data_IF_775914682834
#
_entry.id   IF_775914682834
#
_cell.length_a   1.000
_cell.length_b   1.000
_cell.length_c   1.000
_cell.angle_alpha   90.00
_cell.angle_beta   90.00
_cell.angle_gamma   90.00
#
_symmetry.space_group_name_H-M   'P 1'
#
loop_
_entity.id
_entity.type
_entity.pdbx_description
1 polymer ?
#
# COMPACT_ATOMS: atom_id res chain seq x y z
N UNK A 1 60.70 15.21 38.79
CA UNK A 1 60.95 14.19 37.32
C UNK A 1 59.42 13.62 36.88
N UNK A 2 58.71 13.22 38.12
CA UNK A 2 57.39 12.58 37.70
C UNK A 2 56.24 13.35 37.53
N UNK A 3 56.45 14.23 37.64
CA UNK A 3 54.79 15.39 37.65
C UNK A 3 54.72 15.86 36.02
N UNK A 4 56.62 15.97 35.29
CA UNK A 4 56.51 16.36 34.17
C UNK A 4 56.04 15.02 33.07
N UNK A 5 56.34 13.77 33.31
CA UNK A 5 56.00 12.94 32.53
C UNK A 5 54.32 12.97 32.20
N UNK A 6 53.47 13.32 33.76
CA UNK A 6 52.35 13.04 33.25
C UNK A 6 51.36 13.72 32.60
N UNK A 7 52.41 15.62 32.77
CA UNK A 7 51.58 16.66 31.98
C UNK A 7 52.02 16.22 30.32
N UNK A 8 53.25 15.62 29.89
CA UNK A 8 53.80 15.25 28.34
C UNK A 8 52.56 14.22 27.83
N UNK A 9 52.21 13.09 28.80
CA UNK A 9 51.10 12.28 28.22
C UNK A 9 49.65 12.61 28.56
N UNK A 10 49.31 13.62 28.88
CA UNK A 10 47.92 14.37 29.09
C UNK A 10 47.75 15.05 27.49
N UNK A 11 49.01 15.79 27.49
CA UNK A 11 48.79 16.65 25.95
C UNK A 11 49.55 16.12 25.20
N UNK A 12 49.16 14.99 24.98
CA UNK A 12 49.62 13.82 23.60
C UNK A 12 47.69 12.98 23.46
N UNK A 13 47.55 12.77 24.85
CA UNK A 13 46.26 12.46 25.05
C UNK A 13 45.46 13.59 24.12
N UNK A 14 45.56 14.62 24.53
CA UNK A 14 44.65 15.55 23.85
C UNK A 14 44.66 15.82 22.23
N UNK A 15 46.14 15.89 21.86
CA UNK A 15 46.54 15.87 20.72
C UNK A 15 45.71 15.35 19.76
N UNK A 16 45.95 13.77 20.48
CA UNK A 16 45.37 12.45 19.45
C UNK A 16 43.81 13.01 19.44
N UNK A 17 43.61 12.83 20.55
CA UNK A 17 41.52 13.92 20.37
C UNK A 17 41.47 14.67 19.64
N UNK A 18 41.99 15.96 19.52
CA UNK A 18 42.07 16.78 18.90
C UNK A 18 42.21 16.67 17.47
N UNK A 19 42.87 15.64 16.97
CA UNK A 19 43.55 14.59 15.19
C UNK A 19 42.16 14.28 15.16
N UNK A 20 41.81 13.11 15.83
CA UNK A 20 40.67 12.50 15.84
C UNK A 20 39.31 12.99 15.44
N UNK A 21 39.16 14.13 16.39
CA UNK A 21 38.06 15.08 16.40
C UNK A 21 37.84 15.45 15.15
N UNK A 22 39.47 16.39 14.57
CA UNK A 22 39.69 16.66 12.98
C UNK A 22 39.34 16.12 12.09
N UNK A 23 39.89 14.85 12.14
CA UNK A 23 39.61 13.56 11.03
C UNK A 23 37.79 13.24 11.08
N UNK A 24 37.43 13.14 12.04
CA UNK A 24 35.86 13.04 12.20
C UNK A 24 34.98 14.21 11.38
N UNK A 25 35.65 15.36 11.50
CA UNK A 25 34.70 16.48 11.18
C UNK A 25 35.42 16.58 9.55
N UNK A 26 36.30 16.09 9.09
CA UNK A 26 37.04 16.02 7.43
C UNK A 26 36.35 14.70 7.01
N UNK A 27 35.57 13.87 7.79
CA UNK A 27 34.87 12.69 7.08
C UNK A 27 33.35 12.48 7.23
N UNK A 28 32.74 14.21 7.61
CA UNK A 28 31.52 14.01 7.46
C UNK A 28 31.38 13.82 6.07
N UNK A 29 30.61 13.47 5.36
CA UNK A 29 30.19 13.61 3.89
C UNK A 29 30.14 15.34 3.87
N UNK A 30 30.64 15.89 3.16
CA UNK A 30 30.38 16.97 2.40
C UNK A 30 28.80 17.17 2.33
N UNK A 31 27.47 17.80 2.99
CA UNK A 31 26.55 17.46 2.49
C UNK A 31 26.19 18.93 1.39
N UNK A 32 26.36 17.64 0.17
CA UNK A 32 26.27 18.09 -0.88
C UNK A 32 24.44 18.93 -1.35
N UNK A 33 24.65 20.16 -0.68
CA UNK A 33 23.68 21.17 -1.12
C UNK A 33 22.63 20.18 -1.86
N UNK A 34 21.35 20.13 -1.28
CA UNK A 34 20.32 19.39 -2.21
C UNK A 34 19.53 20.63 -2.61
N UNK A 35 20.25 20.84 -3.33
CA UNK A 35 19.57 22.08 -4.52
C UNK A 35 17.88 21.65 -4.41
N UNK A 36 17.04 22.23 -4.07
CA UNK A 36 15.19 22.22 -4.11
C UNK A 36 15.38 21.09 -5.55
N UNK A 37 15.16 19.89 -5.27
CA UNK A 37 14.96 18.94 -6.61
C UNK A 37 13.12 19.04 -6.33
N UNK A 38 13.09 19.32 -7.49
CA UNK A 38 11.54 19.27 -7.91
C UNK A 38 10.43 18.62 -7.62
N UNK A 39 9.54 18.71 -6.73
CA UNK A 39 8.25 17.74 -5.97
C UNK A 39 7.90 17.13 -6.85
N UNK A 40 7.77 17.35 -8.02
CA UNK A 40 7.05 16.57 -9.24
C UNK A 40 8.19 15.63 -9.12
N UNK A 41 9.36 15.18 -9.50
CA UNK A 41 10.43 13.95 -10.08
C UNK A 41 10.04 13.14 -8.24
N UNK A 42 10.47 12.04 -9.24
CA UNK A 42 10.42 10.74 -8.20
C UNK A 42 10.02 9.38 -8.91
N UNK A 43 9.85 8.33 -7.91
CA UNK A 43 9.07 6.82 -8.45
C UNK A 43 7.99 6.13 -8.15
N UNK A 44 6.86 7.58 -7.74
CA UNK A 44 5.24 6.62 -7.53
C UNK A 44 5.19 7.41 -8.71
N UNK A 45 3.45 7.05 -8.74
CA UNK A 45 2.71 6.81 -9.82
C UNK A 45 2.16 8.06 -9.94
N UNK A 46 2.37 9.12 -11.08
CA UNK A 46 2.21 10.31 -11.43
C UNK A 46 3.39 11.17 -11.22
N UNK A 47 4.36 10.96 -10.63
CA UNK A 47 5.88 11.51 -11.14
C UNK A 47 6.46 11.34 -11.83
N UNK A 48 6.88 12.42 -12.46
CA UNK A 48 7.77 12.32 -13.34
C UNK A 48 9.27 11.74 -12.94
N UNK A 49 9.50 10.82 -13.51
CA UNK A 49 10.61 9.47 -13.53
C UNK A 49 11.82 10.61 -13.21
N UNK A 50 12.58 9.99 -12.71
CA UNK A 50 13.85 10.81 -12.21
C UNK A 50 14.61 10.46 -13.91
N UNK A 51 15.38 11.05 -14.12
CA UNK A 51 16.44 11.29 -15.17
C UNK A 51 17.80 10.58 -14.65
N UNK A 52 18.18 10.16 -15.90
CA UNK A 52 19.11 9.24 -15.62
C UNK A 52 20.49 9.12 -17.11
N UNK A 53 21.65 8.87 -17.32
CA UNK A 53 22.41 8.71 -17.89
C UNK A 53 23.26 7.16 -18.04
N UNK A 54 22.72 6.43 -19.23
CA UNK A 54 23.60 5.15 -19.28
C UNK A 54 24.19 4.68 -20.11
N UNK A 55 25.44 4.17 -20.02
CA UNK A 55 25.72 2.84 -21.62
C UNK A 55 24.93 2.67 -22.30
N UNK A 56 25.10 2.17 -23.57
CA UNK A 56 23.82 1.13 -24.36
C UNK A 56 24.85 -0.14 -24.43
N UNK A 57 24.51 -1.11 -24.79
CA UNK A 57 24.93 -2.04 -25.35
C UNK A 57 25.81 -1.98 -26.18
N UNK A 58 25.21 -1.29 -27.29
CA UNK A 58 25.95 -0.70 -28.43
C UNK A 58 27.11 0.44 -28.55
N UNK A 59 27.79 0.47 -26.89
CA UNK A 59 28.77 1.20 -26.76
C UNK A 59 28.22 3.03 -26.98
N UNK A 60 27.09 3.21 -27.29
CA UNK A 60 26.74 4.96 -27.22
C UNK A 60 25.95 5.03 -25.57
N UNK A 61 25.81 6.06 -25.76
CA UNK A 61 25.04 6.86 -24.25
C UNK A 61 23.39 7.05 -24.62
N UNK A 62 22.89 6.70 -23.42
CA UNK A 62 21.45 6.77 -23.32
C UNK A 62 20.95 7.71 -22.39
N UNK A 63 20.00 8.40 -22.07
CA UNK A 63 19.19 9.14 -21.23
C UNK A 63 17.72 8.76 -21.23
N UNK A 64 17.19 8.61 -20.02
CA UNK A 64 15.51 8.81 -20.36
C UNK A 64 15.14 9.66 -20.97
N UNK A 65 15.33 10.49 -20.51
CA UNK A 65 14.83 12.19 -21.50
C UNK A 65 14.91 12.21 -23.03
N UNK A 66 15.95 11.29 -23.66
CA UNK A 66 15.89 11.21 -25.15
C UNK A 66 14.77 10.62 -25.75
N UNK A 67 14.34 9.83 -24.80
CA UNK A 67 12.54 9.60 -25.37
C UNK A 67 11.15 10.23 -25.07
N UNK A 68 11.89 11.45 -24.43
CA UNK A 68 10.30 12.15 -23.96
C UNK A 68 9.58 12.13 -25.34
N UNK A 69 7.98 12.43 -25.37
CA UNK A 69 7.48 12.05 -26.16
C UNK A 69 7.08 11.10 -26.76
N UNK A 70 7.42 9.99 -26.24
CA UNK A 70 6.99 8.73 -26.49
C UNK A 70 6.82 8.04 -25.02
N UNK A 71 6.23 6.94 -25.36
CA UNK A 71 6.03 6.23 -23.95
C UNK A 71 7.00 4.88 -23.43
N UNK A 72 7.60 4.88 -22.64
CA UNK A 72 8.56 4.47 -22.32
C UNK A 72 7.94 3.23 -21.72
N UNK A 73 8.46 1.63 -21.65
CA UNK A 73 8.44 0.67 -20.65
C UNK A 73 10.13 0.41 -20.15
N UNK A 74 10.10 1.15 -19.53
CA UNK A 74 11.42 1.04 -18.52
C UNK A 74 12.03 -0.31 -17.28
N UNK A 75 12.59 -1.73 -18.26
CA UNK A 75 12.29 -3.01 -17.33
C UNK A 75 14.16 -2.88 -16.65
N UNK A 76 13.89 -3.76 -15.32
CA UNK A 76 15.21 -3.67 -14.45
C UNK A 76 15.16 -5.28 -14.36
N UNK A 77 16.68 -5.85 -14.79
CA UNK A 77 16.60 -7.53 -15.50
C UNK A 77 18.10 -7.73 -15.07
N UNK A 78 17.97 -8.86 -15.39
CA UNK A 78 19.12 -10.00 -14.93
C UNK A 78 19.50 -10.83 -15.80
N UNK A 79 20.27 -11.54 -16.35
CA UNK A 79 20.40 -12.27 -17.48
C UNK A 79 20.31 -13.66 -16.73
N UNK A 80 20.28 -14.21 -15.42
CA UNK A 80 20.53 -14.89 -14.60
C UNK A 80 18.96 -15.16 -13.69
N UNK A 81 18.27 -14.12 -13.86
CA UNK A 81 16.73 -14.28 -13.76
C UNK A 81 15.60 -14.67 -14.16
N UNK A 82 15.37 -16.05 -13.88
CA UNK A 82 14.47 -16.85 -14.84
C UNK A 82 13.18 -16.05 -14.97
N UNK A 83 12.30 -15.28 -14.56
CA UNK A 83 11.14 -14.45 -14.55
C UNK A 83 11.58 -13.54 -15.54
N UNK A 84 12.93 -12.33 -15.63
CA UNK A 84 13.21 -11.49 -16.75
C UNK A 84 13.54 -12.60 -18.06
N UNK A 85 13.76 -13.41 -17.95
CA UNK A 85 14.52 -14.06 -19.12
C UNK A 85 12.78 -14.32 -20.05
N UNK A 86 11.89 -14.67 -19.39
CA UNK A 86 10.57 -15.23 -19.67
C UNK A 86 9.87 -13.83 -20.67
N UNK A 87 9.90 -12.49 -19.87
CA UNK A 87 9.22 -11.58 -20.12
C UNK A 87 9.64 -10.82 -21.82
N UNK A 88 11.22 -11.29 -21.71
CA UNK A 88 11.81 -10.79 -22.40
C UNK A 88 11.40 -10.30 -23.63
N UNK A 89 11.34 -11.70 -24.63
CA UNK A 89 10.80 -12.07 -25.62
C UNK A 89 9.32 -10.97 -25.90
N UNK A 90 8.66 -11.13 -24.85
CA UNK A 90 7.18 -9.79 -25.01
C UNK A 90 7.70 -8.67 -25.06
N UNK A 91 8.50 -8.45 -24.55
CA UNK A 91 9.46 -7.06 -24.53
C UNK A 91 9.76 -6.55 -26.31
N UNK A 92 10.58 -7.68 -26.42
CA UNK A 92 11.02 -7.76 -28.07
C UNK A 92 9.18 -7.70 -29.31
N UNK A 93 8.56 -8.54 -28.81
CA UNK A 93 7.45 -8.41 -29.93
C UNK A 93 6.91 -6.87 -29.69
N UNK A 94 6.88 -6.52 -28.34
CA UNK A 94 6.24 -5.19 -28.06
C UNK A 94 6.76 -4.04 -28.79
N UNK A 95 7.60 -3.82 -28.83
CA UNK A 95 9.26 -2.74 -29.58
C UNK A 95 9.09 -3.32 -30.74
N UNK A 96 8.89 -4.06 -31.42
CA UNK A 96 8.32 -4.29 -33.18
C UNK A 96 7.64 -3.88 -33.44
N UNK A 97 6.07 -3.87 -32.74
CA UNK A 97 5.04 -3.59 -33.39
C UNK A 97 4.21 -2.71 -32.47
N UNK A 98 4.76 -2.25 -32.12
CA UNK A 98 4.27 -0.74 -31.63
C UNK A 98 5.39 0.84 -31.78
N UNK A 99 5.73 1.23 -32.53
CA UNK A 99 6.47 1.86 -33.19
C UNK A 99 6.86 3.65 -32.13
N UNK A 100 5.38 3.68 -31.65
CA UNK A 100 4.98 4.83 -30.44
C UNK A 100 5.68 4.56 -28.82
N UNK A 101 6.11 3.12 -28.64
CA UNK A 101 6.62 2.41 -27.52
C UNK A 101 7.92 2.34 -27.35
N UNK A 102 9.15 2.86 -26.65
CA UNK A 102 10.05 2.47 -26.35
C UNK A 102 10.60 1.38 -25.28
N UNK A 103 10.78 0.56 -25.48
CA UNK A 103 11.33 -0.76 -24.76
C UNK A 103 12.66 -0.31 -24.10
N UNK A 104 13.42 0.12 -22.97
CA UNK A 104 14.34 0.27 -22.26
C UNK A 104 14.73 -0.44 -21.60
N UNK A 105 15.54 -1.63 -21.37
CA UNK A 105 16.18 -2.51 -20.30
C UNK A 105 17.43 -2.11 -19.76
N UNK A 106 17.07 -1.92 -18.64
CA UNK A 106 18.31 -1.72 -17.86
C UNK A 106 18.96 -2.90 -17.40
N UNK A 107 19.80 -3.03 -17.18
CA UNK A 107 20.97 -4.67 -17.15
C UNK A 107 21.65 -4.11 -15.87
N UNK A 108 21.34 -4.97 -14.57
CA UNK A 108 21.59 -4.84 -13.30
C UNK A 108 23.47 -5.34 -12.84
N UNK A 109 24.19 -4.85 -12.76
CA UNK A 109 25.62 -5.15 -12.25
C UNK A 109 26.28 -6.82 -12.87
N UNK A 110 26.32 -6.81 -14.43
CA UNK A 110 26.47 -7.74 -15.27
C UNK A 110 27.36 -7.26 -16.04
N UNK A 111 28.41 -8.09 -16.86
CA UNK A 111 29.60 -7.17 -17.66
C UNK A 111 28.63 -7.03 -19.20
N UNK A 112 29.22 -6.45 -19.49
CA UNK A 112 29.11 -6.11 -21.08
C UNK A 112 28.78 -7.56 -21.80
N UNK A 113 30.18 -8.46 -21.83
CA UNK A 113 30.21 -9.40 -22.52
C UNK A 113 28.95 -11.06 -22.22
N UNK A 114 28.90 -10.71 -21.22
CA UNK A 114 27.50 -11.68 -20.92
C UNK A 114 26.51 -11.02 -21.51
N UNK A 115 26.23 -9.91 -21.15
CA UNK A 115 24.80 -9.64 -22.00
C UNK A 115 24.75 -9.50 -23.59
N UNK A 116 25.52 -9.41 -23.98
CA UNK A 116 26.04 -9.25 -25.30
C UNK A 116 25.37 -11.35 -26.18
N UNK A 117 25.77 -11.97 -25.43
CA UNK A 117 25.99 -13.29 -25.85
C UNK A 117 24.03 -13.36 -25.27
N UNK A 118 23.71 -13.05 -24.49
CA UNK A 118 22.62 -13.41 -23.62
C UNK A 118 21.39 -12.98 -24.71
N UNK A 119 21.47 -11.50 -24.96
CA UNK A 119 20.78 -10.76 -26.31
C UNK A 119 20.96 -11.14 -27.60
N UNK A 120 22.06 -11.54 -28.08
CA UNK A 120 22.28 -12.28 -29.76
C UNK A 120 21.35 -13.62 -29.17
N UNK A 121 21.71 -14.59 -28.08
CA UNK A 121 20.54 -15.97 -28.04
C UNK A 121 19.42 -15.32 -28.00
N UNK A 122 18.44 -14.50 -28.10
CA UNK A 122 17.08 -14.21 -27.63
C UNK A 122 17.00 -13.27 -28.70
N UNK A 123 17.24 -13.29 -29.99
CA UNK A 123 17.23 -12.07 -30.44
C UNK A 123 17.26 -10.46 -30.62
N UNK A 124 16.82 -9.65 -28.57
CA UNK A 124 16.62 -8.92 -27.82
C UNK A 124 17.36 -7.42 -29.01
N UNK A 125 16.16 -6.69 -29.59
CA UNK A 125 16.70 -5.41 -30.17
C UNK A 125 16.52 -4.29 -29.71
N UNK A 126 15.62 -4.47 -28.69
CA UNK A 126 15.15 -2.76 -28.16
C UNK A 126 16.88 -2.43 -27.33
N UNK A 127 16.43 -1.10 -26.55
CA UNK A 127 17.59 -0.44 -26.27
C UNK A 127 18.25 -0.75 -24.86
N UNK A 128 18.92 -1.48 -24.93
CA UNK A 128 20.26 -2.63 -23.50
C UNK A 128 20.28 -1.84 -23.00
N UNK A 129 20.64 -1.08 -21.89
CA UNK A 129 21.43 -0.25 -20.62
C UNK A 129 22.19 -0.74 -19.64
N UNK A 130 23.65 -0.43 -19.34
CA UNK A 130 23.81 -0.95 -18.59
C UNK A 130 24.47 -0.43 -17.35
N UNK A 131 23.93 -0.64 -16.28
CA UNK A 131 23.98 0.15 -14.78
C UNK A 131 25.20 -1.08 -14.56
N UNK A 132 25.95 -0.70 -14.26
CA UNK A 132 27.25 -1.84 -13.83
C UNK A 132 27.70 -1.32 -12.59
N UNK A 133 27.21 -0.22 -11.88
CA UNK A 133 27.66 0.52 -10.67
C UNK A 133 26.42 0.10 -9.23
N UNK A 134 25.01 -0.17 -10.29
CA UNK A 134 23.84 -0.32 -9.31
C UNK A 134 23.22 1.11 -9.31
N UNK A 135 23.48 2.22 -9.91
CA UNK A 135 23.19 4.01 -9.29
C UNK A 135 22.11 4.08 -10.02
N UNK A 136 21.21 3.73 -10.99
CA UNK A 136 19.99 3.89 -11.69
C UNK A 136 18.69 2.79 -10.56
N UNK A 137 19.35 1.54 -10.30
CA UNK A 137 19.13 0.42 -9.36
C UNK A 137 18.72 1.52 -7.95
N UNK A 138 19.50 2.15 -7.32
CA UNK A 138 19.15 2.67 -6.08
C UNK A 138 18.20 3.94 -6.62
N UNK A 139 18.34 4.48 -7.58
CA UNK A 139 17.70 5.97 -7.85
C UNK A 139 15.82 4.89 -8.15
N UNK A 140 15.95 4.16 -9.09
CA UNK A 140 14.71 3.68 -8.45
C UNK A 140 14.07 2.86 -7.54
N UNK A 141 14.58 2.40 -6.50
CA UNK A 141 14.77 1.88 -5.24
C UNK A 141 14.42 0.36 -6.34
N UNK A 142 15.51 -0.15 -6.40
CA UNK A 142 14.98 -1.51 -7.07
C UNK A 142 16.31 -2.35 -6.45
N UNK A 143 15.17 -3.56 -5.25
CA UNK A 143 15.91 -3.78 -4.33
C UNK A 143 15.64 -5.61 -5.04
N UNK A 144 14.84 -5.66 -6.10
CA UNK A 144 14.39 -6.99 -6.26
C UNK A 144 14.41 -7.16 -8.12
N UNK A 145 14.47 -8.05 -9.44
CA UNK A 145 14.23 -7.99 -10.56
C UNK A 145 13.57 -9.16 -10.78
N UNK A 146 12.63 -9.26 -12.29
CA UNK A 146 12.15 -8.23 -12.60
C UNK A 146 11.71 -6.59 -11.62
N UNK A 147 11.39 -5.32 -12.29
CA UNK A 147 10.72 -4.40 -11.57
C UNK A 147 10.95 -3.60 -13.25
N UNK A 148 9.61 -2.88 -13.46
CA UNK A 148 8.84 -2.73 -14.70
C UNK A 148 8.36 -0.98 -14.80
N UNK A 149 8.87 -0.14 -15.29
CA UNK A 149 8.11 0.97 -15.07
C UNK A 149 7.44 1.45 -16.83
N UNK A 150 6.29 2.01 -16.32
CA UNK A 150 5.45 2.29 -17.56
C UNK A 150 5.46 3.74 -17.73
N UNK A 151 5.84 4.59 -18.81
CA UNK A 151 6.04 5.84 -18.58
C UNK A 151 5.56 6.55 -19.49
N UNK A 152 4.97 7.85 -19.57
CA UNK A 152 4.20 8.28 -20.50
C UNK A 152 4.27 9.42 -21.21
N UNK A 153 4.11 10.14 -22.17
CA UNK A 153 4.62 10.89 -23.02
C UNK A 153 5.42 11.65 -22.29
N UNK A 154 4.74 12.41 -21.43
CA UNK A 154 5.19 13.46 -20.72
C UNK A 154 6.27 13.03 -19.51
N UNK A 155 7.08 11.99 -19.84
CA UNK A 155 8.29 11.43 -18.82
C UNK A 155 7.55 11.42 -17.33
N UNK A 156 6.11 11.29 -17.32
CA UNK A 156 5.32 10.37 -15.96
C UNK A 156 5.23 9.46 -16.02
N UNK A 157 5.57 8.53 -14.42
CA UNK A 157 5.23 7.14 -14.44
C UNK A 157 4.04 7.18 -14.14
N UNK A 158 3.11 6.16 -15.13
CA UNK A 158 1.54 5.85 -15.33
C UNK A 158 1.79 4.69 -14.54
N UNK A 159 2.86 3.79 -14.15
CA UNK A 159 2.19 2.36 -13.55
C UNK A 159 3.47 1.94 -13.58
N UNK A 160 3.58 0.82 -12.41
CA UNK A 160 4.89 0.29 -11.76
C UNK A 160 4.69 -1.56 -11.62
N UNK A 161 5.50 -2.48 -11.30
CA UNK A 161 5.26 -3.66 -11.19
C UNK A 161 6.38 -4.05 -10.96
N UNK A 162 6.89 -4.76 -9.69
CA UNK A 162 7.62 -5.67 -8.82
C UNK A 162 7.35 -6.99 -9.16
N UNK A 163 8.24 -7.93 -9.50
CA UNK A 163 8.15 -9.13 -10.09
C UNK A 163 7.44 -9.73 -11.50
N UNK A 164 7.49 -10.31 -12.13
CA UNK A 164 6.92 -11.28 -13.19
C UNK A 164 5.76 -10.39 -14.01
N UNK A 165 5.48 -10.10 -15.23
CA UNK A 165 4.36 -9.70 -16.20
C UNK A 165 3.67 -10.49 -16.48
N UNK A 166 2.51 -11.14 -16.47
CA UNK A 166 2.35 -12.07 -17.78
C UNK A 166 1.58 -11.20 -19.15
N UNK A 167 1.61 -12.10 -20.02
CA UNK A 167 1.85 -11.49 -21.76
C UNK A 167 0.28 -10.78 -21.45
N UNK A 168 -0.83 -11.05 -20.56
CA UNK A 168 -1.39 -10.26 -20.28
C UNK A 168 -1.81 -8.85 -19.63
N UNK A 169 -0.61 -8.43 -18.86
CA UNK A 169 -0.64 -7.91 -18.07
C UNK A 169 0.65 -6.73 -18.73
N UNK A 170 1.16 -7.45 -19.48
CA UNK A 170 1.86 -6.03 -20.20
C UNK A 170 0.93 -5.82 -21.66
N UNK A 171 0.09 -6.34 -22.19
CA UNK A 171 -0.54 -5.85 -23.02
C UNK A 171 -1.87 -4.54 -22.14
N UNK A 172 -2.50 -5.36 -21.03
CA UNK A 172 -3.50 -4.37 -20.50
C UNK A 172 -2.58 -2.68 -20.16
N UNK A 173 -1.18 -3.07 -19.56
CA UNK A 173 -0.71 -2.00 -18.79
C UNK A 173 0.05 -1.29 -19.94
N UNK A 174 0.19 -1.88 -21.06
CA UNK A 174 0.61 -1.05 -22.31
C UNK A 174 -0.23 -0.12 -23.03
N UNK A 175 -1.57 -0.75 -23.23
CA UNK A 175 -2.91 -0.17 -23.96
C UNK A 175 -3.29 1.37 -22.54
N UNK A 176 -3.06 1.34 -21.30
CA UNK A 176 -3.40 1.91 -20.19
C UNK A 176 -2.54 3.66 -20.61
N UNK A 177 -1.03 3.03 -20.98
CA UNK A 177 -0.24 4.26 -20.67
C UNK A 177 -1.26 5.40 -21.37
N UNK A 178 -2.20 5.46 -21.72
CA UNK A 178 -3.01 7.08 -21.92
C UNK A 178 -3.21 7.73 -20.89
N UNK A 179 -3.44 7.56 -19.45
CA UNK A 179 -4.24 7.65 -18.15
C UNK A 179 -3.45 8.20 -17.37
N UNK A 180 -2.49 9.02 -16.94
CA UNK A 180 -2.47 9.76 -15.83
C UNK A 180 -3.22 10.76 -15.37
N UNK A 181 -4.18 10.59 -13.96
CA UNK A 181 -4.94 11.11 -13.50
C UNK A 181 -6.43 11.16 -14.16
N UNK A 182 -6.80 9.55 -13.78
CA UNK A 182 -8.25 9.76 -13.70
C UNK A 182 -8.31 9.02 -12.62
N UNK A 183 -9.31 9.42 -11.51
CA UNK A 183 -9.95 8.93 -10.75
C UNK A 183 -10.83 7.27 -11.32
N UNK A 184 -10.18 6.36 -10.51
CA UNK A 184 -11.31 4.59 -11.33
C UNK A 184 -12.37 5.23 -11.63
N UNK A 185 -12.57 5.28 -13.09
CA UNK A 185 -14.02 5.09 -13.71
C UNK A 185 -14.63 4.26 -13.09
N UNK A 186 -16.05 4.22 -12.47
CA UNK A 186 -16.77 3.39 -12.35
C UNK A 186 -17.42 2.31 -13.18
N UNK A 187 -16.75 2.84 -14.49
CA UNK A 187 -17.04 1.64 -15.45
C UNK A 187 -16.88 0.14 -15.14
N UNK A 188 -18.27 -0.26 -15.68
CA UNK A 188 -18.29 -1.80 -15.35
C UNK A 188 -17.69 -2.08 -16.66
N UNK A 189 -16.88 -3.46 -16.12
CA UNK A 189 -16.33 -3.87 -17.58
C UNK A 189 -16.24 -5.44 -17.33
N UNK A 190 -16.57 -6.39 -18.31
CA UNK A 190 -16.48 -7.99 -18.43
C UNK A 190 -15.38 -8.76 -18.72
N UNK A 191 -15.15 -9.89 -18.06
CA UNK A 191 -14.04 -10.54 -18.58
C UNK A 191 -15.05 -11.58 -19.73
N UNK A 192 -13.95 -12.31 -20.35
CA UNK A 192 -14.74 -13.22 -21.73
C UNK A 192 -15.85 -14.41 -21.39
N UNK A 193 -15.77 -14.77 -19.63
CA UNK A 193 -16.66 -15.55 -19.11
C UNK A 193 -17.77 -14.94 -18.29
N UNK A 194 -18.32 -13.78 -19.09
CA UNK A 194 -19.29 -12.42 -18.68
C UNK A 194 -19.00 -12.32 -17.00
N UNK A 195 -18.12 -12.41 -16.35
CA UNK A 195 -17.99 -12.23 -14.58
C UNK A 195 -17.41 -10.43 -15.25
N UNK A 196 -17.93 -9.40 -14.44
CA UNK A 196 -18.44 -7.81 -14.27
C UNK A 196 -17.43 -7.62 -13.52
N UNK A 197 -16.68 -6.52 -13.09
CA UNK A 197 -15.74 -5.68 -12.29
C UNK A 197 -15.39 -4.56 -13.00
N UNK A 198 -15.39 -3.91 -11.71
CA UNK A 198 -15.01 -2.24 -12.12
C UNK A 198 -13.26 -2.12 -11.36
N UNK A 199 -12.90 -3.52 -10.59
CA UNK A 199 -11.15 -3.39 -10.80
C UNK A 199 -10.96 -5.02 -10.94
N UNK A 200 -9.98 -4.97 -11.65
CA UNK A 200 -9.51 -6.01 -12.54
C UNK A 200 -9.46 -7.22 -11.60
N UNK A 201 -9.52 -8.93 -11.92
CA UNK A 201 -9.05 -9.79 -11.03
C UNK A 201 -7.96 -10.02 -10.18
N UNK A 202 -6.53 -9.29 -11.36
CA UNK A 202 -5.32 -9.71 -11.24
C UNK A 202 -4.92 -8.54 -10.42
N UNK A 203 -5.46 -7.29 -9.89
CA UNK A 203 -5.04 -6.14 -8.75
C UNK A 203 -5.13 -7.00 -7.69
N UNK A 204 -5.83 -8.27 -7.04
CA UNK A 204 -6.29 -8.71 -6.07
C UNK A 204 -5.12 -9.75 -5.16
N UNK A 205 -4.51 -9.00 -4.18
CA UNK A 205 -3.70 -10.09 -4.11
C UNK A 205 -3.82 -10.83 -2.73
N UNK A 206 -2.94 -12.37 -2.16
CA UNK A 206 -3.66 -13.14 -1.42
C UNK A 206 -2.93 -12.64 -0.02
N UNK A 207 -3.78 -12.19 0.73
CA UNK A 207 -3.01 -11.64 2.13
C UNK A 207 -2.60 -12.99 3.22
N UNK A 208 -2.48 -14.36 2.23
CA UNK A 208 -2.19 -14.95 3.16
C UNK A 208 -3.17 -16.73 3.77
N UNK A 209 -4.14 -16.26 4.32
CA UNK A 209 -5.16 -16.94 4.62
C UNK A 209 -6.36 -16.78 3.70
N UNK A 210 -6.58 -18.61 3.44
CA UNK A 210 -8.18 -18.71 2.48
C UNK A 210 -8.82 -17.64 2.74
N UNK A 211 -10.06 -17.79 1.22
CA UNK A 211 -11.25 -17.27 1.53
C UNK A 211 -11.72 -17.99 2.97
N UNK A 212 -12.21 -17.09 4.17
CA UNK A 212 -12.78 -18.13 5.43
C UNK A 212 -11.74 -17.81 6.55
N UNK A 213 -10.61 -17.91 5.70
CA UNK A 213 -9.63 -17.97 6.74
C UNK A 213 -9.38 -17.52 8.16
N UNK A 214 -9.70 -15.88 7.80
CA UNK A 214 -10.17 -15.39 9.27
C UNK A 214 -11.66 -15.40 9.03
N UNK A 215 -12.06 -16.15 10.00
CA UNK A 215 -13.49 -16.51 10.14
C UNK A 215 -13.97 -15.26 10.75
N UNK A 216 -15.23 -14.84 10.06
CA UNK A 216 -16.34 -13.42 10.68
C UNK A 216 -16.94 -13.95 12.02
N UNK A 217 -17.86 -13.02 12.62
CA UNK A 217 -18.66 -13.61 13.67
C UNK A 217 -19.93 -13.01 13.24
N UNK A 218 -20.49 -14.16 12.95
CA UNK A 218 -22.06 -14.04 12.25
C UNK A 218 -23.22 -14.42 13.07
N UNK A 219 -23.07 -14.54 14.44
CA UNK A 219 -23.90 -14.52 15.74
C UNK A 219 -23.27 -13.89 17.08
N UNK A 220 -22.78 -12.62 16.85
CA UNK A 220 -22.54 -11.66 17.91
C UNK A 220 -23.63 -12.02 19.37
N UNK A 221 -22.75 -11.99 20.18
CA UNK A 221 -22.89 -11.96 21.49
C UNK A 221 -22.53 -10.94 22.29
N UNK A 222 -23.48 -10.16 23.05
CA UNK A 222 -23.24 -8.73 23.98
C UNK A 222 -23.19 -9.02 25.10
N UNK A 223 -22.29 -8.12 25.94
CA UNK A 223 -22.56 -8.07 27.51
C UNK A 223 -22.45 -6.29 28.09
N UNK A 224 -22.89 -6.11 29.01
CA UNK A 224 -22.53 -4.84 29.48
C UNK A 224 -21.55 -4.21 29.88
N UNK A 225 -21.20 -2.91 29.70
CA UNK A 225 -20.46 -2.31 30.52
C UNK A 225 -19.48 -2.41 31.59
N UNK A 226 -20.62 -2.88 32.80
CA UNK A 226 -20.42 -3.83 33.74
C UNK A 226 -19.52 -5.23 33.88
N UNK A 227 -20.23 -6.06 33.02
CA UNK A 227 -19.68 -7.52 32.45
C UNK A 227 -18.34 -7.11 31.58
N UNK A 228 -17.97 -5.96 30.38
CA UNK A 228 -16.86 -5.94 30.37
C UNK A 228 -15.48 -5.45 31.59
N UNK A 229 -15.54 -6.01 32.35
CA UNK A 229 -14.12 -5.72 33.32
C UNK A 229 -12.92 -6.61 33.03
N UNK A 230 -12.68 -7.13 31.87
CA UNK A 230 -11.70 -7.77 31.30
C UNK A 230 -11.16 -6.55 30.12
N UNK A 231 -11.79 -5.43 29.51
CA UNK A 231 -11.33 -4.65 28.89
C UNK A 231 -11.04 -3.26 29.14
N UNK A 232 -9.57 -2.66 29.44
CA UNK A 232 -8.56 -1.69 29.75
C UNK A 232 -9.37 -0.59 29.44
N UNK A 233 -9.50 0.86 29.85
CA UNK A 233 -10.01 1.89 29.72
C UNK A 233 -8.78 2.59 27.99
N UNK A 234 -7.53 2.10 27.84
CA UNK A 234 -6.82 2.55 27.26
C UNK A 234 -7.00 1.55 26.00
N UNK A 235 -7.75 0.61 25.87
CA UNK A 235 -8.00 -0.29 24.95
C UNK A 235 -8.68 0.18 23.78
N UNK A 236 -8.12 0.39 22.25
CA UNK A 236 -9.30 1.06 21.08
C UNK A 236 -10.34 -0.04 20.54
N UNK A 237 -11.27 0.75 20.17
CA UNK A 237 -12.32 0.09 19.30
C UNK A 237 -13.07 1.02 18.58
N UNK A 238 -14.27 0.45 17.89
CA UNK A 238 -15.26 0.95 16.90
C UNK A 238 -16.57 1.05 17.61
N UNK A 239 -16.73 2.06 18.21
CA UNK A 239 -18.06 2.34 18.37
C UNK A 239 -19.04 2.79 17.72
N UNK A 240 -20.41 2.39 17.86
CA UNK A 240 -21.73 2.94 16.71
C UNK A 240 -22.34 3.37 17.62
N UNK A 241 -22.87 4.49 17.13
CA UNK A 241 -24.41 4.84 17.54
C UNK A 241 -25.27 4.60 16.71
N UNK A 242 -26.61 3.80 16.63
CA UNK A 242 -27.51 3.24 15.86
C UNK A 242 -28.95 3.38 16.38
N UNK A 243 -29.91 4.35 15.75
CA UNK A 243 -31.16 4.26 16.31
C UNK A 243 -31.25 4.51 17.90
N UNK A 244 -30.42 5.74 18.22
CA UNK A 244 -30.44 5.43 19.74
C UNK A 244 -29.42 4.14 20.55
N UNK A 245 -29.11 3.28 20.74
CA UNK A 245 -28.33 2.36 20.33
C UNK A 245 -26.84 2.67 20.60
N UNK A 246 -26.27 1.67 21.56
CA UNK A 246 -24.93 2.17 21.40
C UNK A 246 -24.74 0.96 21.66
N UNK A 247 -23.08 0.46 20.72
CA UNK A 247 -22.57 -0.79 20.58
C UNK A 247 -20.99 -0.61 21.05
N UNK A 248 -20.64 -1.31 21.21
CA UNK A 248 -18.97 -1.13 21.06
C UNK A 248 -18.50 -2.44 20.61
N UNK A 249 -17.43 -2.51 19.63
CA UNK A 249 -16.64 -3.72 19.58
C UNK A 249 -15.28 -3.45 19.10
N UNK A 250 -14.23 -4.03 20.46
CA UNK A 250 -13.21 -4.34 20.71
C UNK A 250 -12.48 -4.45 19.66
N UNK A 251 -11.02 -3.64 19.08
CA UNK A 251 -10.29 -3.76 18.11
C UNK A 251 -9.37 -5.49 18.84
N UNK A 252 -8.92 -5.92 19.93
CA UNK A 252 -8.55 -6.88 20.79
C UNK A 252 -9.45 -8.57 20.19
N UNK A 253 -10.62 -8.03 19.59
CA UNK A 253 -11.54 -9.06 19.21
C UNK A 253 -11.60 -9.23 17.72
N UNK A 254 -11.69 -8.23 16.95
CA UNK A 254 -12.08 -7.74 15.34
C UNK A 254 -10.38 -8.03 15.03
N UNK A 255 -9.20 -7.88 15.16
CA UNK A 255 -8.21 -8.16 14.62
C UNK A 255 -8.29 -9.56 14.15
N UNK A 256 -9.02 -10.32 15.09
CA UNK A 256 -9.13 -12.03 14.79
C UNK A 256 -10.01 -12.23 13.91
N UNK A 257 -11.04 -11.10 13.75
CA UNK A 257 -12.09 -12.06 12.81
C UNK A 257 -12.61 -11.19 11.35
N UNK A 258 -12.16 -9.69 11.72
CA UNK A 258 -12.12 -8.86 10.56
C UNK A 258 -13.66 -8.15 10.16
N UNK A 259 -14.78 -9.12 10.36
CA UNK A 259 -16.14 -9.18 10.28
C UNK A 259 -17.04 -9.36 11.65
N UNK A 260 -17.94 -8.28 11.54
CA UNK A 260 -19.34 -8.49 12.28
C UNK A 260 -20.59 -8.60 11.79
N UNK A 261 -21.30 -9.72 11.36
CA UNK A 261 -22.53 -9.58 11.18
C UNK A 261 -23.32 -9.63 12.16
N UNK A 262 -24.07 -8.61 12.26
CA UNK A 262 -24.56 -7.85 13.52
C UNK A 262 -25.97 -7.60 13.28
N UNK A 263 -27.08 -7.64 14.47
CA UNK A 263 -28.66 -6.91 13.87
C UNK A 263 -28.38 -5.78 15.35
N UNK A 264 -28.61 -4.61 14.79
CA UNK A 264 -28.79 -3.62 16.24
C UNK A 264 -30.78 -3.13 15.62
N UNK A 265 -31.05 -3.70 17.01
CA UNK A 265 -32.33 -4.35 16.76
C UNK A 265 -33.15 -5.14 15.61
N UNK A 266 -33.67 -4.53 14.41
CA UNK A 266 -33.94 -5.17 13.01
C UNK A 266 -33.02 -4.96 12.07
N UNK A 267 -31.90 -4.18 11.92
CA UNK A 267 -31.76 -3.73 11.17
C UNK A 267 -30.17 -4.18 10.87
N UNK A 268 -29.80 -5.16 9.43
CA UNK A 268 -28.41 -5.76 9.56
C UNK A 268 -27.69 -5.14 9.17
N UNK A 269 -26.90 -5.18 10.53
CA UNK A 269 -25.21 -3.92 10.20
C UNK A 269 -24.15 -4.69 10.28
N UNK A 270 -23.17 -4.53 9.61
CA UNK A 270 -22.18 -4.68 8.88
C UNK A 270 -20.66 -4.14 9.75
N UNK A 271 -19.90 -4.46 10.46
CA UNK A 271 -18.91 -4.04 11.18
C UNK A 271 -17.62 -4.89 10.96
N UNK A 272 -16.72 -3.81 10.13
CA UNK A 272 -15.30 -4.07 9.63
C UNK A 272 -14.17 -3.52 10.29
N UNK A 273 -12.99 -4.11 10.31
CA UNK A 273 -11.92 -3.54 10.55
C UNK A 273 -10.99 -4.77 10.10
N UNK A 274 -10.02 -3.60 9.14
CA UNK A 274 -8.67 -3.92 8.43
C UNK A 274 -7.55 -3.49 9.27
N UNK A 275 -6.75 -4.94 10.19
CA UNK A 275 -5.72 -4.54 11.02
C UNK A 275 -4.47 -3.88 10.23
N UNK A 276 -4.24 -4.21 8.60
CA UNK A 276 -3.23 -3.55 8.10
C UNK A 276 -3.22 -2.06 7.81
N UNK A 277 -4.71 -1.66 7.82
CA UNK A 277 -5.21 -0.34 7.61
C UNK A 277 -5.45 0.37 8.19
N UNK A 278 -5.78 0.07 10.06
CA UNK A 278 -6.20 0.62 11.32
C UNK A 278 -7.66 1.31 10.94
N UNK A 279 -8.44 0.61 9.88
CA UNK A 279 -9.63 1.52 9.55
C UNK A 279 -10.77 0.26 9.68
N UNK A 280 -11.80 0.55 10.90
CA UNK A 280 -12.94 0.20 11.27
C UNK A 280 -13.88 0.89 10.69
N UNK A 281 -15.08 0.31 9.95
CA UNK A 281 -16.29 0.78 9.04
C UNK A 281 -17.41 0.49 9.33
N UNK A 282 -18.68 0.67 9.81
CA UNK A 282 -20.09 0.61 9.85
C UNK A 282 -20.83 0.81 8.49
N UNK A 283 -21.69 -0.66 8.40
CA UNK A 283 -22.56 -0.33 6.99
C UNK A 283 -24.06 -0.84 7.38
N UNK A 284 -25.00 -0.61 6.93
CA UNK A 284 -26.37 -1.44 6.63
C UNK A 284 -25.84 -2.37 5.54
N UNK A 285 -25.88 -3.91 5.83
CA UNK A 285 -25.39 -4.79 4.81
C UNK A 285 -26.78 -5.46 3.86
N UNK A 286 -27.32 -4.49 3.34
CA UNK A 286 -28.42 -4.41 2.14
C UNK A 286 -27.93 -4.23 0.82
N UNK A 287 -28.01 -5.36 0.23
CA UNK A 287 -27.91 -5.55 -0.96
C UNK A 287 -29.48 -5.86 -1.85
N UNK A 288 -30.12 -4.79 -2.72
CA UNK A 288 -31.56 -4.81 -3.08
C UNK A 288 -32.59 -4.67 -1.77
N UNK A 289 -32.30 -3.95 -0.74
CA UNK A 289 -33.27 -4.22 0.34
C UNK A 289 -33.15 -5.37 1.00
N UNK A 290 -32.54 -6.92 0.36
CA UNK A 290 -32.37 -7.46 1.34
C UNK A 290 -30.83 -7.64 2.13
N UNK A 291 -31.01 -8.32 3.17
CA UNK A 291 -29.96 -8.42 4.55
C UNK A 291 -28.79 -9.42 3.59
N UNK A 292 -27.82 -8.98 3.52
CA UNK A 292 -26.64 -10.36 3.29
C UNK A 292 -25.71 -10.23 4.18
N UNK A 293 -24.97 -11.32 4.31
CA UNK A 293 -24.07 -11.79 4.96
C UNK A 293 -22.51 -11.35 4.37
N UNK A 294 -21.27 -11.19 5.01
CA UNK A 294 -20.21 -11.03 4.29
C UNK A 294 -19.81 -11.65 4.82
N UNK A 295 -17.99 -12.47 4.40
CA UNK A 295 -16.88 -13.08 4.96
C UNK A 295 -16.07 -12.95 4.42
N UNK A 296 -15.14 -12.57 5.02
CA UNK A 296 -13.58 -12.49 5.03
C UNK A 296 -13.06 -12.87 3.58
N UNK A 297 -12.45 -12.66 2.09
CA UNK A 297 -12.43 -12.91 1.00
C UNK A 297 -10.92 -13.66 1.22
N UNK A 298 -9.70 -13.40 2.11
CA UNK A 298 -8.48 -13.79 1.83
C UNK A 298 -7.73 -12.92 0.94
N UNK A 299 -8.60 -11.91 0.33
CA UNK A 299 -7.77 -11.03 -0.50
C UNK A 299 -7.66 -10.05 0.07
N UNK A 300 -6.71 -8.83 -0.49
CA UNK A 300 -6.27 -7.36 -0.68
C UNK A 300 -6.33 -6.81 -1.45
N UNK A 301 -6.32 -5.53 -1.68
CA UNK A 301 -6.59 -4.43 -2.81
C UNK A 301 -5.53 -3.03 -2.08
N UNK A 302 -4.69 -2.31 -2.40
CA UNK A 302 -4.49 -1.29 -2.17
C UNK A 302 -4.02 -1.57 -0.47
N UNK A 303 -3.72 -2.75 -0.01
CA UNK A 303 -3.31 -3.01 0.95
C UNK A 303 -4.48 -3.47 2.02
N UNK A 304 -5.77 -3.25 2.05
CA UNK A 304 -7.10 -3.10 2.32
C UNK A 304 -7.77 -4.38 2.34
N UNK A 305 -8.50 -4.38 3.78
CA UNK A 305 -9.24 -5.83 3.49
C UNK A 305 -10.50 -5.71 2.53
N UNK A 306 -10.15 -7.09 1.01
CA UNK A 306 -11.62 -7.28 0.67
C UNK A 306 -12.26 -7.81 1.40
N UNK A 307 -13.69 -7.53 1.68
CA UNK A 307 -14.75 -8.60 1.84
C UNK A 307 -15.51 -9.21 0.43
N UNK A 308 -16.27 -10.73 1.17
CA UNK A 308 -17.06 -11.09 -0.38
C UNK A 308 -18.50 -10.56 0.39
N UNK A 309 -19.20 -11.19 -0.82
CA UNK A 309 -21.06 -11.01 0.06
C UNK A 309 -21.17 -12.43 0.02
N UNK A 310 -21.70 -13.84 0.98
CA UNK A 310 -22.23 -14.70 0.82
C UNK A 310 -23.17 -15.21 -0.43
N UNK A 311 -24.09 -13.91 -0.71
CA UNK A 311 -25.34 -14.30 -1.83
C UNK A 311 -24.29 -14.52 -2.97
N UNK A 312 -23.62 -13.79 -3.47
CA UNK A 312 -23.21 -13.62 -5.14
C UNK A 312 -21.45 -14.25 -5.05
N UNK A 313 -21.24 -14.03 -4.13
CA UNK A 313 -19.25 -14.03 -3.92
C UNK A 313 -18.81 -12.98 -4.58
N UNK A 314 -19.47 -12.31 -4.76
CA UNK A 314 -18.85 -10.65 -5.31
C UNK A 314 -17.92 -9.73 -3.94
N UNK A 315 -16.57 -9.16 -4.32
CA UNK A 315 -16.01 -9.13 -3.57
C UNK A 315 -16.02 -7.08 -3.72
N UNK A 316 -15.79 -7.17 -2.49
CA UNK A 316 -15.76 -5.58 -1.82
C UNK A 316 -14.75 -5.30 -1.14
N UNK A 317 -14.01 -4.35 -1.43
CA UNK A 317 -13.20 -3.14 -0.59
C UNK A 317 -13.79 -2.26 0.08
N UNK A 318 -13.56 -2.67 2.00
CA UNK A 318 -13.95 -2.45 2.75
C UNK A 318 -14.21 -1.39 2.29
N UNK A 319 -13.03 0.24 2.40
CA UNK A 319 -13.11 1.15 2.17
C UNK A 319 -14.04 1.91 1.27
N UNK A 320 -14.42 1.10 0.30
CA UNK A 320 -15.60 1.68 -1.22
C UNK A 320 -16.80 1.76 -1.18
N UNK A 321 -17.22 0.51 -0.03
CA UNK A 321 -18.67 0.15 0.21
C UNK A 321 -19.18 -0.16 -0.49
N UNK A 322 -18.67 -0.95 -1.83
CA UNK A 322 -18.96 -1.14 -3.79
C UNK A 322 -18.46 -2.37 -3.96
N UNK A 323 -19.37 -3.05 -4.81
CA UNK A 323 -18.96 -4.51 -5.24
C UNK A 323 -18.02 -4.24 -6.43
N UNK A 324 -16.98 -4.53 -6.56
CA UNK A 324 -16.08 -3.86 -7.54
C UNK A 324 -16.19 -5.55 -8.39
N UNK A 325 -16.58 -6.82 -8.13
CA UNK A 325 -15.74 -7.62 -8.81
C UNK A 325 -17.06 -9.06 -8.49
N UNK A 326 -17.62 -9.45 -9.92
CA UNK A 326 -19.14 -10.48 -9.50
C UNK A 326 -19.82 -10.06 -9.48
N UNK A 327 -20.85 -10.91 -9.55
CA UNK A 327 -22.59 -10.48 -10.15
C UNK A 327 -23.23 -9.12 -9.28
N UNK A 328 -22.82 -8.68 -8.47
CA UNK A 328 -22.88 -7.56 -7.58
C UNK A 328 -22.43 -6.61 -7.89
N UNK A 329 -21.17 -6.29 -8.80
CA UNK A 329 -20.44 -4.70 -8.81
C UNK A 329 -21.21 -3.99 -9.90
N UNK A 330 -20.84 -3.04 -9.16
CA UNK A 330 -21.43 -1.25 -9.03
C UNK A 330 -22.34 -1.13 -7.84
N UNK A 331 -22.56 -2.48 -7.50
CA UNK A 331 -23.81 -1.76 -6.34
C UNK A 331 -23.00 -1.57 -5.17
N UNK A 332 -23.51 -0.52 -3.88
CA UNK A 332 -23.02 0.31 -3.18
C UNK A 332 -24.31 -0.89 -1.88
N UNK A 333 -23.06 -0.82 -0.34
CA UNK A 333 -23.87 -0.66 1.21
C UNK A 333 -23.57 0.57 1.51
N UNK A 334 -24.97 1.10 1.98
CA UNK A 334 -24.72 2.00 3.06
C UNK A 334 -23.35 2.68 4.32
N UNK A 335 -22.54 3.19 4.27
CA UNK A 335 -22.05 3.62 5.06
C UNK A 335 -22.67 3.99 6.84
N UNK A 336 -22.43 3.60 8.09
CA UNK A 336 -22.91 4.73 9.01
C UNK A 336 -21.90 5.22 9.67
N UNK A 337 -22.12 6.06 10.58
CA UNK A 337 -21.20 6.66 11.52
C UNK A 337 -20.34 5.70 12.58
N UNK A 338 -19.43 5.90 12.14
CA UNK A 338 -18.29 4.93 13.28
C UNK A 338 -17.30 5.80 14.22
N UNK A 339 -17.08 5.20 15.13
CA UNK A 339 -16.18 6.25 16.12
C UNK A 339 -14.76 5.41 16.45
N UNK A 340 -13.68 5.38 15.79
CA UNK A 340 -12.69 4.47 16.63
C UNK A 340 -11.83 5.47 17.55
N UNK A 341 -12.14 4.81 19.12
CA UNK A 341 -11.98 5.61 20.52
C UNK A 341 -11.78 4.38 20.88
N UNK A 342 -10.92 5.21 22.61
CA UNK A 342 -10.63 4.18 23.43
C UNK A 342 -12.02 3.87 24.20
N UNK A 343 -11.96 2.74 24.66
CA UNK A 343 -13.18 2.34 25.92
C UNK A 343 -13.52 2.95 26.93
N UNK A 344 -12.44 3.92 27.96
CA UNK A 344 -12.78 4.46 29.04
C UNK A 344 -13.24 6.05 28.59
N UNK A 345 -13.13 6.10 27.12
CA UNK A 345 -13.63 7.29 26.54
C UNK A 345 -14.89 7.20 25.74
N UNK A 346 -15.15 6.34 25.50
CA UNK A 346 -16.69 5.76 25.06
C UNK A 346 -17.22 5.50 25.62
N UNK A 347 -17.46 4.92 27.05
CA UNK A 347 -18.42 4.32 27.81
C UNK A 347 -18.65 5.25 28.76
N UNK A 348 -18.02 6.45 29.08
CA UNK A 348 -18.39 7.76 29.84
C UNK A 348 -19.76 8.51 29.39
N UNK A 349 -19.58 8.46 27.79
CA UNK A 349 -21.17 9.43 27.33
C UNK A 349 -21.95 8.27 26.84
N UNK A 350 -21.85 6.76 27.32
CA UNK A 350 -22.65 5.43 26.27
C UNK A 350 -22.24 4.55 27.42
N UNK A 351 -22.96 4.97 28.57
CA UNK A 351 -22.87 4.08 30.02
C UNK A 351 -23.84 2.37 29.90
N UNK A 352 -24.86 2.64 28.49
CA UNK A 352 -25.22 1.22 28.46
C UNK A 352 -25.26 0.79 26.96
N UNK A 353 -24.09 1.42 26.66
CA UNK A 353 -23.49 0.55 25.22
C UNK A 353 -23.42 -1.22 25.64
N UNK A 354 -23.32 -1.75 24.30
CA UNK A 354 -23.48 -2.97 24.28
C UNK A 354 -22.12 -3.52 23.95
N UNK A 355 -21.43 -4.41 24.80
CA UNK A 355 -20.11 -4.26 24.19
C UNK A 355 -19.88 -5.88 23.51
N UNK A 356 -19.17 -5.91 22.22
CA UNK A 356 -18.87 -7.05 22.09
C UNK A 356 -18.52 -8.29 22.64
N UNK A 357 -18.73 -9.62 22.87
CA UNK A 357 -18.21 -10.60 24.25
C UNK A 357 -16.94 -11.24 23.72
N UNK A 358 -16.38 -11.81 24.53
CA UNK A 358 -15.02 -12.89 24.18
C UNK A 358 -15.93 -13.95 23.74
N UNK A 359 -17.42 -14.63 23.85
CA UNK A 359 -17.59 -15.56 23.29
C UNK A 359 -18.49 -15.54 22.16
N UNK A 360 -17.64 -15.85 20.88
CA UNK A 360 -17.67 -15.23 19.49
C UNK A 360 -18.05 -16.55 19.01
N UNK A 361 -18.64 -17.68 19.54
CA UNK A 361 -18.52 -18.77 18.86
C UNK A 361 -17.26 -19.79 18.47
N UNK A 362 -16.23 -19.16 18.71
CA UNK A 362 -14.63 -19.95 18.45
C UNK A 362 -13.34 -19.83 19.41
N UNK A 363 -13.13 -21.11 19.22
CA UNK A 363 -11.83 -21.45 20.32
C UNK A 363 -11.04 -20.49 20.68
N UNK A 364 -10.71 -19.43 20.68
CA UNK A 364 -9.23 -18.54 21.25
C UNK A 364 -9.49 -17.42 22.21
N UNK A 365 -8.50 -17.25 22.70
CA UNK A 365 -7.58 -16.23 23.76
C UNK A 365 -7.76 -15.24 22.96
N UNK A 366 -8.34 -13.75 23.32
CA UNK A 366 -8.77 -12.76 22.83
C UNK A 366 -7.70 -11.92 23.83
N UNK A 367 -6.71 -12.25 24.89
CA UNK A 367 -5.81 -11.59 26.37
C UNK A 367 -4.58 -12.26 25.52
N UNK A 368 -4.28 -12.67 24.12
CA UNK A 368 -2.67 -12.60 23.86
C UNK A 368 -2.34 -11.21 22.87
N UNK A 369 -1.17 -11.07 22.46
CA UNK A 369 -0.88 -10.32 21.85
C UNK A 369 -1.04 -10.18 20.54
N UNK A 370 -1.37 -8.66 20.30
CA UNK A 370 -1.69 -8.22 18.65
C UNK A 370 -0.84 -8.76 17.77
N UNK A 371 -1.32 -9.96 17.07
CA UNK A 371 -0.58 -10.56 15.70
C UNK A 371 -0.07 -9.11 15.20
N UNK A 372 -0.54 -8.28 14.40
CA UNK A 372 -0.05 -7.58 13.75
C UNK A 372 0.72 -6.52 14.55
N UNK A 373 1.29 -6.52 16.14
CA UNK A 373 2.14 -5.58 16.65
C UNK A 373 1.79 -5.28 17.69
N UNK A 374 2.82 -5.08 18.98
CA UNK A 374 2.49 -4.93 20.07
C UNK A 374 2.05 -3.37 20.63
N UNK A 375 2.47 -2.32 19.65
CA UNK A 375 2.41 -1.40 20.07
C UNK A 375 1.10 -0.31 19.29
N UNK A 376 -0.28 0.16 20.05
CA UNK A 376 -0.94 0.81 19.52
C UNK A 376 -0.25 2.08 18.80
N UNK A 377 0.78 1.71 18.60
CA UNK A 377 1.38 3.25 17.81
C UNK A 377 1.60 2.33 16.38
N UNK A 378 1.03 2.87 15.35
CA UNK A 378 0.97 1.73 13.82
C UNK A 378 2.27 2.29 13.15
N UNK A 379 3.40 3.01 13.78
CA UNK A 379 4.46 3.69 13.49
C UNK A 379 5.01 2.37 12.60
N UNK A 380 5.29 1.22 13.25
CA UNK A 380 6.22 -0.20 12.94
C UNK A 380 5.61 -0.68 12.15
N UNK A 381 4.38 -0.67 11.14
CA UNK A 381 4.07 -1.81 10.29
C UNK A 381 4.55 -1.00 8.79
N UNK A 382 5.37 -1.72 8.18
CA UNK A 382 6.01 -1.65 6.82
C UNK A 382 4.90 -2.12 6.20
N UNK A 383 4.93 -0.98 4.88
CA UNK A 383 3.95 -1.64 4.15
C UNK A 383 3.97 -3.07 3.55
N UNK A 384 2.95 -3.87 3.68
CA UNK A 384 2.93 -5.10 3.78
C UNK A 384 2.62 -5.65 2.08
N UNK A 385 1.82 -4.73 1.54
CA UNK A 385 1.44 -4.95 0.16
C UNK A 385 1.32 -3.77 -0.37
N UNK A 386 1.08 -3.35 -1.79
CA UNK A 386 1.61 -2.36 -2.92
C UNK A 386 -0.06 -1.83 -2.86
N UNK A 387 0.47 -0.38 -2.87
CA UNK A 387 -0.42 0.25 -3.29
C UNK A 387 -0.54 0.88 -4.78
N UNK A 388 -1.62 1.13 -5.45
CA UNK A 388 -1.84 1.59 -6.75
C UNK A 388 -1.49 2.97 -6.64
N UNK A 389 -1.43 3.92 -5.36
CA UNK A 389 -1.34 5.07 -5.69
C UNK A 389 -0.29 5.58 -4.12
N UNK A 390 0.97 6.05 -4.78
CA UNK A 390 1.30 6.12 -3.17
C UNK A 390 1.84 7.69 -3.48
N UNK A 391 1.54 8.93 -2.01
CA UNK A 391 2.05 9.95 -2.08
C UNK A 391 2.58 10.20 -0.76
N UNK A 392 4.24 10.92 -0.93
CA UNK A 392 4.74 10.81 -0.17
C UNK A 392 4.65 12.29 0.53
N UNK A 393 3.67 12.58 0.82
CA UNK A 393 3.33 14.30 1.50
C UNK A 393 3.03 14.00 3.15
N UNK A 394 2.73 12.45 3.60
CA UNK A 394 2.09 11.90 4.31
C UNK A 394 3.00 10.81 4.59
N UNK A 395 3.48 10.29 5.84
CA UNK A 395 4.14 9.06 6.33
C UNK A 395 3.19 7.83 5.78
N UNK A 396 3.25 6.29 5.42
CA UNK A 396 2.21 5.66 5.04
C UNK A 396 1.06 5.37 6.15
N UNK A 397 1.96 5.14 6.99
CA UNK A 397 0.75 5.11 8.59
C UNK A 397 0.49 6.32 9.24
N UNK A 398 0.27 7.49 8.71
CA UNK A 398 -0.06 8.78 9.34
C UNK A 398 -1.88 8.38 9.32
N UNK A 399 -2.19 8.50 10.45
CA UNK A 399 -3.51 8.45 11.20
C UNK A 399 -4.16 9.98 10.52
N UNK A 400 -5.50 9.65 9.34
CA UNK A 400 -6.33 10.69 9.40
C UNK A 400 -7.01 10.41 9.28
N UNK A 401 -8.11 11.62 9.77
CA UNK A 401 -9.65 11.48 9.97
C UNK A 401 -10.52 11.88 8.90
N UNK A 402 -10.84 11.19 8.47
CA UNK A 402 -12.09 11.13 7.04
C UNK A 402 -13.23 11.86 7.32
N UNK A 403 -13.76 13.03 7.05
CA UNK A 403 -14.93 13.57 7.00
C UNK A 403 -15.71 13.79 6.44
N UNK A 404 -17.07 12.69 5.85
CA UNK A 404 -17.95 13.02 4.91
C UNK A 404 -19.33 13.79 5.66
N UNK A 405 -19.64 15.07 5.31
CA UNK A 405 -20.82 15.82 5.05
C UNK A 405 -21.65 16.54 4.18
N UNK A 406 -22.85 15.80 3.48
CA UNK A 406 -23.17 16.39 2.93
C UNK A 406 -22.58 15.70 1.43
N UNK A 407 -21.88 14.48 1.48
CA UNK A 407 -21.42 14.45 0.00
C UNK A 407 -19.90 15.36 -0.26
N UNK A 408 -19.56 15.83 0.89
CA UNK A 408 -18.28 16.94 1.03
C UNK A 408 -17.17 16.02 2.05
N UNK A 409 -16.14 16.03 1.31
CA UNK A 409 -15.19 14.80 1.87
C UNK A 409 -14.18 16.08 2.63
N UNK A 410 -13.57 15.93 3.69
CA UNK A 410 -11.93 16.12 4.03
C UNK A 410 -11.55 15.45 4.73
N UNK A 411 -10.32 15.33 4.94
CA UNK A 411 -9.32 14.78 5.82
C UNK A 411 -8.40 15.75 6.29
N UNK A 412 -8.08 14.83 7.79
CA UNK A 412 -7.26 15.92 8.24
C UNK A 412 -6.31 14.83 9.33
N UNK A 413 -5.10 15.12 9.72
CA UNK A 413 -3.91 14.49 9.93
C UNK A 413 -4.57 14.43 11.57
N UNK A 414 -4.39 13.34 12.63
CA UNK A 414 -4.48 13.62 13.81
C UNK A 414 -3.34 14.38 14.53
N UNK A 415 -2.36 14.47 14.11
CA UNK A 415 -1.68 15.48 14.52
C UNK A 415 -2.22 16.85 14.47
N UNK A 416 -2.51 17.48 13.51
CA UNK A 416 -3.19 18.57 13.13
C UNK A 416 -4.28 19.11 14.22
N UNK A 417 -5.06 18.41 14.34
CA UNK A 417 -6.18 18.18 15.29
C UNK A 417 -5.48 18.18 16.70
N UNK A 418 -4.87 17.27 17.44
CA UNK A 418 -4.66 17.61 18.76
C UNK A 418 -3.81 18.82 19.16
N UNK A 419 -3.52 19.99 18.55
CA UNK A 419 -2.63 20.92 18.11
C UNK A 419 -3.77 22.02 18.20
N UNK A 420 -5.13 21.69 17.58
CA UNK A 420 -6.03 22.73 17.45
C UNK A 420 -5.43 23.49 16.26
N UNK A 421 -4.52 23.17 15.43
CA UNK A 421 -4.63 23.38 13.69
C UNK A 421 -4.97 22.62 12.65
N UNK A 422 -5.84 22.74 12.50
CA UNK A 422 -6.78 22.11 11.79
C UNK A 422 -6.69 22.38 10.30
N UNK A 423 -6.18 22.08 9.31
CA UNK A 423 -5.80 22.80 7.69
C UNK A 423 -6.45 21.71 7.38
N UNK A 424 -7.15 21.59 6.13
CA UNK A 424 -7.54 21.27 5.10
C UNK A 424 -6.47 20.23 4.24
N UNK A 425 -6.07 18.78 4.10
CA UNK A 425 -5.10 18.20 3.25
C UNK A 425 -5.38 18.66 1.81
N UNK A 426 -6.74 18.71 1.46
CA UNK A 426 -6.91 19.48 0.26
C UNK A 426 -6.94 20.92 0.08
N UNK A 427 -6.02 21.78 -0.48
CA UNK A 427 -5.44 22.90 -0.61
C UNK A 427 -4.21 22.99 -1.08
#
# INVERSE_FOLDING_TARGET
MKLQKNHLILIAIVAIIVISIGVIELRKPKQSVISNKDKNVGISIGKTAPNFELGTLDGKKAKLSDYSGKKVILNFWASWCPPCREEMPEFQKISENNPEIVVLGVNLQESKEAIEAFTNKLGIKFPILLDPNGQVKEMYNVFTQPVTYFIDENGKIVDKKFGALTVEEIYEKVGNIKRSAELQTDEIKTLPDGTKYIIHPSKFLSGGPPKDGTPSIDNPKFISVTGANWLSDDEIGLGIVYKNESRFYPFRILVYHEIVNDFIQNDPILVTYCPLCFTGIGFIRKIDNEPVEFGVSGKLYNSELVMYDRKTDSYWPQTLGKAVLGPSTGKLIKKIPTDTVKWGDWKKPHPDTKVLSKDTGFLRSYDGSNPYGSKGDFTDINLRFPLENEDSRLDAYEIVYGIEVNNKFKAYKRSDLVRGRARTLAG
#
